data_IF_055010967970
#
_entry.id   IF_055010967970
#
_cell.length_a   1.000
_cell.length_b   1.000
_cell.length_c   1.000
_cell.angle_alpha   90.00
_cell.angle_beta   90.00
_cell.angle_gamma   90.00
#
_symmetry.space_group_name_H-M   'P 1'
#
loop_
_entity.id
_entity.type
_entity.pdbx_description
1 polymer ?
#
# COMPACT_ATOMS: atom_id res chain seq x y z
N UNK A 1 1.84 32.37 3.00
CA UNK A 1 0.35 32.54 2.27
C UNK A 1 0.31 31.93 1.17
N UNK A 2 -0.56 31.17 0.74
CA UNK A 2 -0.92 30.12 -1.02
C UNK A 2 -0.91 31.56 -2.16
N UNK A 3 -0.01 31.46 -2.87
CA UNK A 3 -0.08 32.49 -3.99
C UNK A 3 -1.55 32.15 -4.86
N UNK A 4 -2.34 33.36 -5.84
CA UNK A 4 -3.75 33.08 -6.25
C UNK A 4 -3.66 31.40 -6.75
N UNK A 5 -2.13 31.48 -7.79
CA UNK A 5 -2.54 30.20 -8.61
C UNK A 5 -2.66 29.04 -7.77
N UNK A 6 -2.03 28.85 -6.63
CA UNK A 6 -1.61 27.88 -5.91
C UNK A 6 -2.90 27.40 -5.36
N UNK A 7 -3.89 28.44 -4.78
CA UNK A 7 -5.40 28.07 -4.29
C UNK A 7 -6.32 27.80 -4.84
N UNK A 8 -6.05 28.40 -6.72
CA UNK A 8 -6.79 27.82 -7.74
C UNK A 8 -7.05 26.56 -7.84
N UNK A 9 -5.61 26.01 -7.82
CA UNK A 9 -5.01 24.34 -7.93
C UNK A 9 -5.74 23.80 -6.65
N UNK A 10 -5.37 24.05 -5.87
CA UNK A 10 -6.10 23.30 -4.36
C UNK A 10 -7.60 23.06 -4.77
N UNK A 11 -8.39 24.61 -4.64
CA UNK A 11 -9.48 24.08 -4.74
C UNK A 11 -10.14 23.43 -5.78
N UNK A 12 -9.85 23.27 -6.98
CA UNK A 12 -9.85 22.53 -8.46
C UNK A 12 -9.24 21.15 -7.49
N UNK A 13 -8.14 20.44 -7.60
CA UNK A 13 -8.19 19.10 -6.73
C UNK A 13 -8.87 18.47 -5.91
N UNK A 14 -9.30 19.24 -5.04
CA UNK A 14 -10.66 19.24 -3.63
C UNK A 14 -11.82 19.02 -4.61
N UNK A 15 -12.13 19.83 -5.66
CA UNK A 15 -13.88 19.66 -6.44
C UNK A 15 -13.39 18.59 -6.69
N UNK A 16 -12.23 18.27 -7.67
CA UNK A 16 -12.25 16.46 -7.92
C UNK A 16 -12.67 15.56 -7.37
N UNK A 17 -11.75 15.41 -6.28
CA UNK A 17 -11.95 14.13 -5.18
C UNK A 17 -12.96 14.39 -4.58
N UNK A 18 -14.07 15.32 -4.71
CA UNK A 18 -15.42 15.45 -3.72
C UNK A 18 -16.30 14.73 -4.68
N UNK A 19 -15.66 15.10 -6.06
CA UNK A 19 -16.63 14.24 -6.55
C UNK A 19 -16.39 13.26 -7.37
N UNK A 20 -15.29 12.72 -7.15
CA UNK A 20 -14.56 10.92 -7.31
C UNK A 20 -14.67 10.35 -6.35
N UNK A 21 -15.42 10.73 -4.98
CA UNK A 21 -15.80 9.96 -4.04
C UNK A 21 -17.05 10.11 -3.33
N UNK A 22 -17.65 10.96 -4.09
CA UNK A 22 -18.98 11.28 -3.80
C UNK A 22 -20.24 11.02 -4.86
N UNK A 23 -19.65 10.70 -6.12
CA UNK A 23 -20.42 10.56 -7.70
C UNK A 23 -21.34 10.10 -7.69
N UNK A 24 -22.79 10.05 -8.14
CA UNK A 24 -23.32 11.08 -8.43
C UNK A 24 -23.11 12.51 -7.47
N UNK A 25 -23.24 13.89 -7.70
CA UNK A 25 -23.23 14.88 -6.88
C UNK A 25 -23.59 15.79 -7.39
N UNK A 26 -24.61 16.65 -6.56
CA UNK A 26 -24.34 18.27 -7.04
C UNK A 26 -23.72 19.42 -6.49
N UNK A 27 -23.62 19.91 -7.45
CA UNK A 27 -22.55 21.61 -7.35
C UNK A 27 -23.20 21.75 -5.23
N UNK A 28 -24.27 21.71 -4.99
CA UNK A 28 -24.30 22.36 -3.47
C UNK A 28 -23.91 21.79 -2.39
N UNK A 29 -24.00 20.21 -3.09
CA UNK A 29 -23.40 19.03 -1.99
C UNK A 29 -21.75 18.58 -2.02
N UNK A 30 -21.07 19.54 -3.36
CA UNK A 30 -19.57 19.36 -3.37
C UNK A 30 -19.56 20.85 -2.30
N UNK A 31 -20.25 22.19 -2.81
CA UNK A 31 -19.54 23.14 -1.82
C UNK A 31 -20.09 22.72 -0.18
N UNK A 32 -20.85 21.74 -0.27
CA UNK A 32 -21.32 21.64 1.15
C UNK A 32 -19.87 20.89 2.21
N UNK A 33 -19.58 19.31 1.25
CA UNK A 33 -18.51 18.64 1.56
C UNK A 33 -16.87 19.02 1.50
N UNK A 34 -16.75 19.77 0.51
CA UNK A 34 -15.57 20.48 0.09
C UNK A 34 -15.64 21.25 1.12
N UNK A 35 -15.71 22.55 1.88
CA UNK A 35 -15.72 23.67 2.55
C UNK A 35 -15.76 24.36 2.07
N UNK A 36 -15.95 24.91 0.58
CA UNK A 36 -15.84 25.80 -0.62
C UNK A 36 -16.90 26.32 -0.87
N UNK A 37 -16.85 27.73 -0.74
CA UNK A 37 -17.94 28.45 -1.74
C UNK A 37 -18.64 27.90 -2.81
N UNK A 38 -19.71 28.37 -3.01
CA UNK A 38 -20.51 27.75 -4.38
C UNK A 38 -20.03 28.62 -5.31
N UNK A 39 -19.54 29.93 -5.32
CA UNK A 39 -18.59 30.55 -6.60
C UNK A 39 -17.19 29.85 -7.28
N UNK A 40 -16.49 29.54 -5.73
CA UNK A 40 -15.70 28.95 -6.37
C UNK A 40 -15.47 27.38 -6.91
N UNK A 41 -16.38 26.64 -6.46
CA UNK A 41 -16.82 25.33 -7.00
C UNK A 41 -17.20 25.63 -8.47
N UNK A 42 -18.10 27.08 -8.81
CA UNK A 42 -18.62 26.82 -10.10
C UNK A 42 -17.08 27.15 -11.11
N UNK A 43 -16.41 27.90 -10.37
CA UNK A 43 -15.23 28.17 -11.54
C UNK A 43 -14.07 26.84 -11.40
N UNK A 44 -14.28 25.93 -10.37
CA UNK A 44 -13.73 24.56 -10.75
C UNK A 44 -14.06 23.55 -11.08
N UNK A 45 -15.21 23.51 -11.36
CA UNK A 45 -16.04 22.65 -12.12
C UNK A 45 -15.91 22.92 -13.47
N UNK A 46 -16.21 24.13 -13.89
CA UNK A 46 -16.05 24.19 -15.28
C UNK A 46 -14.64 24.01 -15.70
N UNK A 47 -13.65 24.51 -15.47
CA UNK A 47 -12.60 23.79 -15.65
C UNK A 47 -11.73 22.12 -15.63
N UNK A 48 -12.64 21.57 -14.85
CA UNK A 48 -12.86 20.16 -14.77
C UNK A 48 -13.70 19.65 -15.51
N UNK A 49 -14.93 19.90 -16.52
CA UNK A 49 -15.05 19.96 -17.45
C UNK A 49 -14.42 19.69 -18.50
N UNK A 50 -13.91 21.11 -19.01
CA UNK A 50 -13.03 22.03 -20.55
C UNK A 50 -12.07 20.77 -20.07
N UNK A 51 -11.84 20.17 -18.89
CA UNK A 51 -10.62 19.25 -19.29
C UNK A 51 -10.99 17.72 -19.14
N UNK A 52 -11.79 17.48 -19.69
CA UNK A 52 -12.64 16.47 -19.98
C UNK A 52 -12.21 15.32 -18.39
N UNK A 53 -12.51 16.10 -17.34
CA UNK A 53 -12.01 15.31 -16.22
C UNK A 53 -13.43 14.79 -15.66
N UNK A 54 -14.42 15.48 -15.59
CA UNK A 54 -15.30 15.26 -15.01
C UNK A 54 -16.59 15.75 -16.21
N UNK A 55 -17.97 14.88 -15.78
CA UNK A 55 -19.21 15.03 -16.73
C UNK A 55 -20.17 15.07 -16.06
N UNK A 56 -21.73 16.04 -16.54
CA UNK A 56 -22.41 15.69 -16.16
C UNK A 56 -23.02 14.34 -16.15
N UNK A 57 -23.63 14.06 -15.06
CA UNK A 57 -24.22 12.70 -15.05
C UNK A 57 -25.41 12.67 -15.13
N UNK A 58 -25.54 11.24 -16.55
CA UNK A 58 -26.71 10.62 -17.11
C UNK A 58 -28.06 10.55 -16.17
N UNK A 59 -27.47 10.35 -14.87
CA UNK A 59 -28.61 10.11 -13.24
C UNK A 59 -28.38 10.66 -12.57
N UNK A 60 -29.40 11.12 -11.55
CA UNK A 60 -28.84 11.65 -10.03
C UNK A 60 -29.52 10.64 -9.72
N UNK A 61 -29.39 10.68 -8.11
CA UNK A 61 -29.21 9.93 -6.56
C UNK A 61 -31.16 9.61 -6.81
N UNK A 62 -31.55 8.43 -6.53
CA UNK A 62 -32.86 8.01 -6.53
C UNK A 62 -33.51 9.05 -5.55
N UNK A 63 -34.61 9.90 -6.04
CA UNK A 63 -35.21 11.04 -5.49
C UNK A 63 -35.62 11.58 -6.06
N UNK A 64 -36.30 13.08 -6.04
CA UNK A 64 -36.87 14.59 -6.51
C UNK A 64 -35.64 15.15 -6.93
N UNK A 65 -35.10 15.53 -7.74
CA UNK A 65 -33.91 15.95 -7.88
C UNK A 65 -33.76 17.81 -8.26
N UNK A 66 -35.60 17.75 -8.25
CA UNK A 66 -35.38 19.27 -8.78
C UNK A 66 -35.30 20.31 -9.28
N UNK A 67 -34.42 19.94 -10.74
CA UNK A 67 -33.92 20.16 -11.54
C UNK A 67 -32.23 20.59 -11.56
N UNK A 68 -31.90 19.87 -10.50
CA UNK A 68 -29.76 20.02 -10.09
C UNK A 68 -29.62 19.19 -11.16
N UNK A 69 -28.46 19.19 -11.77
CA UNK A 69 -27.10 19.02 -12.38
C UNK A 69 -26.12 18.08 -11.07
N UNK A 70 -26.11 16.62 -11.74
CA UNK A 70 -25.12 16.28 -11.32
C UNK A 70 -23.78 15.96 -11.53
N UNK A 71 -22.55 15.81 -11.28
CA UNK A 71 -21.23 15.41 -11.74
C UNK A 71 -20.89 13.91 -11.68
N UNK A 72 -19.82 13.59 -12.34
CA UNK A 72 -19.27 12.22 -12.11
C UNK A 72 -17.86 12.49 -12.54
N UNK A 73 -17.11 11.79 -11.99
CA UNK A 73 -15.84 11.96 -12.92
C UNK A 73 -15.87 10.83 -14.62
N UNK A 74 -14.46 10.98 -15.02
CA UNK A 74 -14.52 10.60 -16.53
C UNK A 74 -13.63 9.34 -15.88
N UNK A 75 -14.26 8.31 -15.76
CA UNK A 75 -13.20 7.48 -15.44
C UNK A 75 -11.99 7.00 -16.16
N UNK A 76 -11.87 7.14 -17.94
CA UNK A 76 -11.09 6.84 -18.17
C UNK A 76 -10.19 8.10 -18.27
N UNK A 77 -10.19 8.85 -17.91
CA UNK A 77 -9.45 10.68 -18.15
C UNK A 77 -8.04 10.11 -17.92
N UNK A 78 -7.83 9.24 -17.05
CA UNK A 78 -6.08 9.20 -16.54
C UNK A 78 -6.30 7.75 -16.15
N UNK A 79 -5.17 7.31 -15.83
CA UNK A 79 -5.01 5.94 -15.32
C UNK A 79 -3.71 6.18 -14.72
N UNK A 80 -3.56 5.11 -13.53
CA UNK A 80 -2.43 4.70 -12.63
C UNK A 80 -2.45 3.15 -12.92
N UNK A 81 -1.00 2.86 -12.18
CA UNK A 81 0.16 1.53 -12.48
C UNK A 81 0.53 1.92 -11.16
N UNK A 82 -0.12 0.72 -10.56
CA UNK A 82 0.09 0.45 -8.74
C UNK A 82 0.56 -1.05 -9.38
N UNK A 83 2.51 -0.79 -8.91
CA UNK A 83 3.65 -2.61 -8.60
C UNK A 83 3.96 -2.68 -7.33
N UNK A 84 3.62 -3.91 -7.44
CA UNK A 84 4.42 -4.55 -6.12
C UNK A 84 5.39 -5.59 -6.35
N UNK A 85 7.02 -5.13 -6.71
CA UNK A 85 7.85 -5.78 -6.78
C UNK A 85 8.32 -6.43 -5.59
N UNK A 86 8.00 -7.95 -5.74
CA UNK A 86 8.18 -9.23 -4.46
C UNK A 86 9.78 -9.82 -5.22
N UNK A 87 10.13 -10.23 -4.18
CA UNK A 87 11.50 -11.37 -4.89
C UNK A 87 10.93 -12.60 -5.67
N UNK A 88 10.30 -12.42 -5.72
CA UNK A 88 9.86 -14.06 -6.44
C UNK A 88 8.51 -13.76 -7.70
N UNK A 89 7.38 -12.80 -6.99
CA UNK A 89 6.81 -12.02 -8.17
C UNK A 89 6.49 -10.66 -8.03
N UNK A 90 6.39 -10.09 -9.75
CA UNK A 90 5.79 -9.16 -9.76
C UNK A 90 4.03 -9.06 -9.88
N UNK A 91 3.76 -8.34 -9.18
CA UNK A 91 1.87 -8.22 -9.42
C UNK A 91 1.80 -6.59 -9.92
N UNK A 92 0.93 -6.12 -10.34
CA UNK A 92 0.53 -5.70 -11.20
C UNK A 92 -1.21 -4.75 -11.00
N UNK A 93 -1.56 -3.72 -11.37
CA UNK A 93 -2.64 -3.09 -11.09
C UNK A 93 -3.02 -1.74 -12.21
N UNK A 94 -4.10 -2.01 -12.96
CA UNK A 94 -4.44 -0.91 -13.55
C UNK A 94 -5.47 0.02 -12.92
N UNK A 95 -5.61 1.21 -12.46
CA UNK A 95 -6.93 1.61 -12.02
C UNK A 95 -7.10 2.64 -12.77
N UNK A 96 -8.41 3.43 -12.89
CA UNK A 96 -8.73 4.26 -13.51
C UNK A 96 -9.20 5.59 -12.52
N UNK A 97 -9.39 6.43 -13.15
CA UNK A 97 -9.41 7.75 -11.89
C UNK A 97 -10.64 7.85 -10.98
N UNK A 98 -11.48 6.64 -10.81
CA UNK A 98 -12.72 6.60 -9.83
C UNK A 98 -11.80 5.62 -8.60
N UNK A 99 -11.08 5.19 -9.25
CA UNK A 99 -10.14 4.31 -8.22
C UNK A 99 -10.48 2.64 -8.35
N UNK A 100 -11.01 2.74 -9.39
CA UNK A 100 -11.57 1.18 -10.21
C UNK A 100 -10.42 0.34 -10.66
N UNK A 101 -10.02 -0.84 -10.11
CA UNK A 101 -8.80 -1.56 -10.67
C UNK A 101 -9.37 -2.19 -12.13
N UNK A 102 -8.73 -1.72 -13.39
CA UNK A 102 -9.44 -1.87 -14.76
C UNK A 102 -8.78 -3.24 -15.05
N UNK A 103 -7.72 -3.58 -14.54
CA UNK A 103 -6.56 -5.12 -14.83
C UNK A 103 -5.87 -5.05 -13.84
N UNK A 104 -6.16 -6.56 -13.57
CA UNK A 104 -4.78 -6.99 -12.76
C UNK A 104 -4.04 -8.25 -13.13
N UNK A 105 -2.62 -8.36 -12.63
CA UNK A 105 -1.85 -9.29 -13.79
C UNK A 105 -0.78 -9.66 -12.71
N UNK A 106 -0.44 -10.82 -11.82
CA UNK A 106 0.49 -11.58 -11.17
C UNK A 106 1.30 -12.29 -12.26
N UNK A 107 2.54 -12.18 -11.92
CA UNK A 107 3.76 -12.72 -12.96
C UNK A 107 5.11 -13.12 -11.71
N UNK A 108 5.21 -14.18 -12.18
CA UNK A 108 6.36 -15.08 -11.09
C UNK A 108 7.46 -14.50 -12.87
N UNK A 109 8.62 -14.22 -11.28
CA UNK A 109 9.90 -13.68 -12.45
C UNK A 109 10.80 -14.96 -12.32
N UNK A 110 11.24 -15.35 -13.25
CA UNK A 110 12.07 -16.28 -13.81
C UNK A 110 13.57 -16.23 -13.30
N UNK A 111 14.07 -14.46 -13.31
CA UNK A 111 15.24 -14.17 -12.68
C UNK A 111 15.12 -13.30 -11.68
N UNK A 112 15.58 -13.20 -10.24
CA UNK A 112 15.24 -12.30 -9.25
C UNK A 112 16.07 -10.87 -9.20
N UNK A 113 16.83 -10.47 -10.32
CA UNK A 113 17.14 -9.14 -10.69
C UNK A 113 16.47 -7.50 -10.64
N UNK A 114 17.37 -6.75 -10.22
CA UNK A 114 16.59 -5.47 -10.77
C UNK A 114 16.55 -5.48 -12.50
N UNK A 115 17.71 -5.65 -12.61
CA UNK A 115 17.37 -5.06 -14.80
C UNK A 115 16.41 -6.25 -15.45
N UNK A 116 16.00 -7.42 -14.94
CA UNK A 116 14.94 -7.97 -15.40
C UNK A 116 13.65 -7.75 -14.69
N UNK A 117 14.02 -7.40 -13.77
CA UNK A 117 12.40 -6.75 -13.22
C UNK A 117 12.31 -5.49 -13.48
N UNK A 118 12.76 -4.68 -13.94
CA UNK A 118 12.68 -3.47 -14.72
C UNK A 118 11.73 -3.94 -16.08
N UNK A 119 12.46 -4.70 -17.05
CA UNK A 119 12.07 -5.32 -18.12
C UNK A 119 10.28 -5.74 -18.46
N UNK A 120 10.83 -6.53 -16.97
CA UNK A 120 9.26 -6.91 -16.78
C UNK A 120 7.90 -6.00 -16.40
N UNK A 121 8.66 -5.08 -15.43
CA UNK A 121 7.54 -3.86 -15.30
C UNK A 121 6.94 -3.37 -16.85
N UNK A 122 7.99 -3.29 -17.50
CA UNK A 122 7.46 -2.53 -18.99
C UNK A 122 6.48 -3.53 -19.47
N UNK A 123 6.81 -4.91 -19.98
CA UNK A 123 5.90 -5.61 -20.44
C UNK A 123 4.37 -6.29 -19.28
N UNK A 124 4.48 -5.90 -18.04
CA UNK A 124 3.23 -6.31 -17.40
C UNK A 124 2.64 -4.78 -17.61
N UNK A 125 3.37 -3.25 -17.82
CA UNK A 125 2.25 -2.60 -18.00
C UNK A 125 1.57 -2.40 -19.57
N UNK A 126 2.19 -3.06 -20.57
CA UNK A 126 1.75 -3.14 -22.24
C UNK A 126 0.66 -4.36 -21.75
N UNK A 127 0.77 -5.18 -21.11
CA UNK A 127 -0.21 -6.63 -21.24
C UNK A 127 -1.34 -5.60 -20.03
N UNK A 128 -1.39 -5.18 -19.35
CA UNK A 128 -2.58 -4.79 -18.34
C UNK A 128 -3.29 -3.42 -19.02
N UNK A 129 -2.62 -2.68 -20.06
CA UNK A 129 -3.27 -1.45 -20.92
C UNK A 129 -4.25 -2.20 -22.17
N UNK A 130 -3.51 -3.69 -22.54
CA UNK A 130 -4.28 -4.07 -23.58
C UNK A 130 -5.46 -4.70 -22.73
N UNK A 131 -5.18 -5.19 -21.57
CA UNK A 131 -6.29 -6.39 -21.37
C UNK A 131 -7.46 -5.03 -20.88
N UNK A 132 -7.27 -4.02 -20.27
CA UNK A 132 -8.48 -2.97 -19.92
C UNK A 132 -8.87 -2.69 -21.36
N UNK A 133 -8.25 -2.68 -22.88
CA UNK A 133 -8.83 -1.82 -23.93
C UNK A 133 -8.24 -0.17 -23.70
N UNK A 134 -7.49 0.42 -23.33
CA UNK A 134 -7.26 0.96 -22.99
C UNK A 134 -5.57 1.82 -23.61
N UNK A 135 -5.81 2.97 -23.57
CA UNK A 135 -3.67 3.61 -24.53
C UNK A 135 -2.78 3.83 -23.35
N UNK A 136 -1.48 3.41 -23.59
CA UNK A 136 -0.42 3.63 -22.42
C UNK A 136 -0.71 4.96 -22.10
N UNK A 137 -0.91 6.12 -22.90
CA UNK A 137 -0.21 7.47 -22.61
C UNK A 137 -1.67 7.72 -21.81
N UNK A 138 -2.45 7.20 -21.47
CA UNK A 138 -3.52 7.72 -20.30
C UNK A 138 -3.37 7.13 -18.98
N UNK A 139 -1.89 6.61 -19.21
CA UNK A 139 -0.95 6.50 -16.98
C UNK A 139 -0.45 7.63 -16.64
N UNK A 140 -0.72 8.49 -16.49
CA UNK A 140 -0.58 9.23 -15.31
C UNK A 140 0.45 9.30 -14.43
N UNK A 141 1.14 8.06 -13.96
CA UNK A 141 1.70 7.67 -13.19
C UNK A 141 2.11 6.11 -12.56
N UNK A 142 2.64 5.62 -12.23
CA UNK A 142 3.48 4.57 -12.04
C UNK A 142 3.95 4.92 -10.48
N UNK A 143 3.21 3.74 -9.49
CA UNK A 143 3.92 3.63 -8.45
C UNK A 143 4.44 2.14 -8.18
N UNK A 144 5.96 2.42 -7.48
CA UNK A 144 6.36 0.53 -7.37
C UNK A 144 6.69 0.66 -6.21
N UNK A 145 6.30 -0.46 -5.52
CA UNK A 145 6.32 -0.95 -4.02
C UNK A 145 7.73 -2.02 -4.55
N UNK A 146 8.47 -1.42 -3.64
CA UNK A 146 10.22 -2.10 -3.83
C UNK A 146 10.62 -2.51 -2.13
N UNK A 147 11.12 -3.86 -2.21
CA UNK A 147 11.75 -4.18 -0.82
C UNK A 147 12.52 -3.33 -0.39
N UNK A 148 12.94 -2.78 1.08
CA UNK A 148 14.09 -1.81 0.76
C UNK A 148 14.11 -0.38 1.68
N UNK A 149 14.67 0.43 1.75
CA UNK A 149 14.61 1.60 2.26
C UNK A 149 14.24 2.87 0.92
N UNK A 150 13.77 3.52 0.58
CA UNK A 150 13.97 4.20 -0.65
C UNK A 150 14.46 6.09 0.25
N UNK A 151 15.64 5.87 -0.10
CA UNK A 151 16.34 7.15 0.83
C UNK A 151 16.08 8.10 0.32
N UNK A 152 15.85 9.25 1.41
CA UNK A 152 14.67 10.32 1.40
C UNK A 152 15.57 11.54 0.17
N UNK A 153 16.92 11.23 0.52
CA UNK A 153 17.89 12.03 -0.01
C UNK A 153 17.85 12.40 -1.81
N UNK A 154 18.02 10.91 -1.74
CA UNK A 154 18.58 11.18 -3.28
C UNK A 154 17.25 10.09 -4.05
N UNK A 155 16.38 9.06 -3.86
CA UNK A 155 15.81 8.28 -4.19
C UNK A 155 16.01 7.10 -4.37
N UNK A 156 17.49 6.67 -3.84
CA UNK A 156 18.00 5.87 -4.01
C UNK A 156 17.45 4.34 -2.87
N UNK A 157 17.26 3.28 -3.85
CA UNK A 157 16.92 1.91 -2.88
C UNK A 157 18.04 1.60 -2.08
N UNK A 158 17.78 1.11 -0.68
CA UNK A 158 18.92 0.77 0.28
C UNK A 158 18.53 -0.78 0.82
N UNK A 159 19.43 -1.75 1.00
CA UNK A 159 19.00 -2.21 2.07
C UNK A 159 17.96 -3.78 1.24
N UNK A 160 17.86 -3.24 0.04
CA UNK A 160 17.27 -4.27 -0.85
C UNK A 160 17.76 -5.57 -1.16
N UNK A 161 18.23 -6.27 -0.12
CA UNK A 161 18.98 -7.36 0.08
C UNK A 161 18.20 -9.10 -1.00
N UNK A 162 17.13 -8.73 -0.78
CA UNK A 162 15.85 -9.89 -1.52
C UNK A 162 15.50 -9.64 -2.68
N UNK A 163 16.36 -8.63 -3.70
CA UNK A 163 16.37 -8.22 -5.34
C UNK A 163 17.77 -8.04 -5.56
N UNK A 164 18.96 -8.91 -6.16
CA UNK A 164 20.17 -8.64 -6.19
C UNK A 164 20.07 -7.46 -7.45
N UNK A 165 20.85 -6.41 -7.34
CA UNK A 165 21.13 -5.31 -7.94
C UNK A 165 20.45 -3.88 -8.06
N UNK A 166 19.62 -4.11 -7.02
CA UNK A 166 18.76 -3.06 -6.95
C UNK A 166 19.11 -1.94 -5.92
N UNK A 167 20.00 -2.83 -4.91
CA UNK A 167 21.07 -1.54 -3.64
C UNK A 167 21.63 -0.54 -4.43
N UNK A 168 21.43 0.46 -3.99
CA UNK A 168 21.96 1.16 -4.33
C UNK A 168 21.88 2.42 -5.60
N UNK A 169 20.74 1.50 -6.03
CA UNK A 169 19.75 2.44 -7.22
C UNK A 169 18.97 3.62 -7.62
N UNK A 170 19.37 4.68 -8.33
CA UNK A 170 17.69 5.19 -8.40
C UNK A 170 16.81 5.13 -9.08
N UNK A 171 16.04 3.60 -8.80
CA UNK A 171 15.53 2.46 -9.34
C UNK A 171 13.66 3.49 -9.86
N UNK A 172 13.77 4.47 -9.24
CA UNK A 172 12.66 5.63 -9.84
C UNK A 172 12.65 6.42 -11.50
N UNK A 173 14.52 6.58 -11.29
CA UNK A 173 14.59 7.24 -12.51
C UNK A 173 14.73 6.96 -13.63
N UNK A 174 15.50 5.47 -13.42
CA UNK A 174 15.51 4.46 -14.51
C UNK A 174 14.24 3.83 -15.43
N UNK A 175 13.02 3.52 -14.50
CA UNK A 175 11.85 3.31 -14.98
C UNK A 175 11.14 4.56 -15.61
N UNK A 176 11.41 5.85 -15.42
CA UNK A 176 11.11 6.44 -15.29
C UNK A 176 11.69 6.79 -17.42
N UNK A 177 12.80 6.52 -16.72
CA UNK A 177 12.95 7.02 -18.52
C UNK A 177 13.00 5.48 -19.83
N UNK A 178 12.88 4.09 -18.76
CA UNK A 178 11.91 3.24 -19.34
C UNK A 178 10.73 3.63 -19.92
N UNK A 179 9.78 4.21 -19.37
CA UNK A 179 8.71 4.07 -19.42
C UNK A 179 7.88 5.04 -19.78
N UNK A 180 8.87 5.85 -19.74
CA UNK A 180 8.48 7.33 -20.43
C UNK A 180 7.18 8.38 -19.59
N UNK A 181 7.05 7.60 -18.52
CA UNK A 181 5.76 8.56 -17.63
C UNK A 181 6.49 8.19 -15.68
N UNK A 182 5.72 9.48 -15.20
CA UNK A 182 6.46 9.83 -14.43
C UNK A 182 6.49 8.03 -13.36
N UNK A 183 7.20 7.80 -12.36
CA UNK A 183 7.37 6.48 -11.66
C UNK A 183 7.65 7.54 -10.23
N UNK A 184 6.95 6.74 -9.18
CA UNK A 184 7.28 7.00 -7.31
C UNK A 184 7.24 5.45 -7.21
N UNK A 185 8.68 5.68 -6.41
CA UNK A 185 9.13 4.00 -5.73
C UNK A 185 9.24 4.28 -4.42
N UNK A 186 8.52 3.36 -3.68
CA UNK A 186 8.17 3.60 -2.42
C UNK A 186 8.64 2.13 -1.65
N UNK A 187 8.79 2.09 -0.37
CA UNK A 187 8.79 0.44 0.22
C UNK A 187 7.64 0.05 0.61
N UNK A 188 7.50 -1.45 -0.01
CA UNK A 188 6.24 -1.99 0.48
C UNK A 188 5.70 -2.20 1.04
N UNK A 189 6.11 -2.50 2.51
CA UNK A 189 5.40 -2.28 3.74
C UNK A 189 4.63 -0.64 3.94
N UNK A 190 5.65 -0.04 3.60
CA UNK A 190 4.52 1.88 3.78
C UNK A 190 3.19 1.78 2.92
N UNK A 191 3.75 0.86 1.46
CA UNK A 191 2.44 1.26 0.57
C UNK A 191 1.51 0.18 1.20
N UNK A 192 2.12 -0.98 2.01
CA UNK A 192 1.25 -1.89 2.41
C UNK A 192 -0.05 -1.39 3.69
N UNK A 193 0.86 -0.38 4.75
CA UNK A 193 0.19 0.28 5.66
C UNK A 193 -0.78 1.48 5.15
N UNK A 194 -0.71 1.88 3.86
CA UNK A 194 -1.39 3.13 2.95
C UNK A 194 -2.73 2.49 2.51
N UNK A 195 -2.33 1.20 1.68
CA UNK A 195 -3.49 0.56 1.17
C UNK A 195 -4.64 0.44 2.34
N UNK A 196 -4.24 -0.46 3.37
CA UNK A 196 -5.22 -0.90 4.64
C UNK A 196 -5.60 0.89 5.55
N UNK A 197 -5.15 1.41 5.23
CA UNK A 197 -5.76 2.91 5.90
C UNK A 197 -6.77 3.22 4.91
N UNK A 198 -6.82 3.18 3.47
CA UNK A 198 -7.29 3.78 2.46
C UNK A 198 -8.89 2.67 2.09
N UNK A 199 -8.00 1.27 2.12
CA UNK A 199 -9.17 0.51 1.62
C UNK A 199 -9.42 -0.81 2.90
N UNK A 200 -8.51 -1.16 3.63
CA UNK A 200 -8.60 -2.17 4.90
C UNK A 200 -9.22 -1.61 6.24
N UNK A 201 -8.67 -2.47 7.03
CA UNK A 201 -9.02 -2.68 8.22
C UNK A 201 -8.76 -1.42 9.39
N UNK A 202 -7.47 -0.23 8.46
CA UNK A 202 -7.21 0.51 9.03
C UNK A 202 -7.88 1.98 8.65
N UNK A 203 -9.07 1.83 8.45
CA UNK A 203 -9.79 2.50 7.79
C UNK A 203 -10.54 3.55 8.92
N UNK A 204 -10.28 5.03 8.81
CA UNK A 204 -10.16 6.27 9.69
C UNK A 204 -9.34 6.09 11.00
N UNK A 205 -8.36 5.33 11.12
CA UNK A 205 -7.41 5.10 12.31
C UNK A 205 -6.35 6.16 11.83
N UNK A 206 -6.15 7.30 12.88
CA UNK A 206 -4.93 8.03 12.35
C UNK A 206 -3.43 7.35 13.10
N UNK A 207 -4.02 6.76 14.23
CA UNK A 207 -2.63 5.83 14.76
C UNK A 207 -2.18 4.59 14.11
N UNK A 208 -1.78 3.86 13.90
CA UNK A 208 -1.53 2.80 13.26
C UNK A 208 -0.47 1.79 13.08
N UNK A 209 0.41 1.11 12.96
CA UNK A 209 1.53 0.40 12.66
C UNK A 209 0.76 -0.65 11.85
N UNK A 210 1.20 -1.41 10.50
CA UNK A 210 1.30 -2.53 10.15
C UNK A 210 2.50 -2.83 10.24
N UNK A 211 2.28 -4.06 10.56
CA UNK A 211 3.98 -4.97 10.41
C UNK A 211 3.28 -6.34 9.65
N UNK A 212 4.57 -6.15 8.99
CA UNK A 212 4.82 -7.73 7.92
C UNK A 212 5.66 -8.37 8.24
N UNK A 213 5.11 -9.73 8.45
CA UNK A 213 5.69 -10.75 8.97
C UNK A 213 5.89 -12.16 8.06
N UNK A 214 7.44 -12.20 7.46
CA UNK A 214 7.11 -13.22 6.08
C UNK A 214 8.77 -13.35 6.13
N UNK A 215 9.27 -13.19 4.87
CA UNK A 215 10.34 -13.90 4.58
C UNK A 215 11.53 -12.88 5.23
N UNK A 216 10.72 -11.55 5.25
CA UNK A 216 11.79 -10.38 6.31
C UNK A 216 10.59 -9.95 7.59
N UNK A 217 11.14 -8.75 8.09
CA UNK A 217 10.39 -8.22 9.02
C UNK A 217 9.97 -6.36 8.51
N UNK A 218 9.16 -5.94 8.21
CA UNK A 218 8.68 -4.55 8.46
C UNK A 218 7.80 -3.90 9.14
N UNK A 219 8.04 -2.55 9.41
CA UNK A 219 6.67 -2.06 9.72
C UNK A 219 6.42 -0.58 9.09
N UNK A 220 4.61 -0.55 8.54
CA UNK A 220 4.77 0.81 7.94
C UNK A 220 4.06 1.64 9.13
N UNK A 221 4.07 2.67 9.85
CA UNK A 221 3.92 3.22 10.60
C UNK A 221 3.33 4.72 10.19
N UNK A 222 1.83 4.61 10.47
CA UNK A 222 0.91 5.77 10.49
C UNK A 222 0.86 7.00 11.69
N UNK A 223 1.31 7.75 11.74
CA UNK A 223 0.38 8.87 12.93
C UNK A 223 -0.12 9.73 12.46
N UNK A 224 -0.90 10.14 13.00
CA UNK A 224 -1.96 11.23 12.63
C UNK A 224 -2.31 11.52 11.62
N UNK A 225 -1.94 10.52 10.89
CA UNK A 225 -3.06 10.11 9.32
C UNK A 225 -2.03 10.14 8.46
N UNK A 226 -0.56 10.37 8.84
CA UNK A 226 0.56 10.74 7.85
C UNK A 226 1.30 9.17 8.15
N UNK A 227 1.79 9.05 6.94
CA UNK A 227 2.89 7.95 7.06
C UNK A 227 4.05 8.39 7.65
N UNK A 228 5.17 7.78 8.67
CA UNK A 228 5.94 7.97 9.27
C UNK A 228 7.44 7.58 8.39
N UNK A 229 7.85 7.99 7.41
CA UNK A 229 8.93 7.59 6.13
C UNK A 229 10.70 7.49 7.72
N UNK A 230 10.80 8.66 8.30
CA UNK A 230 11.57 8.81 9.05
C UNK A 230 12.83 9.83 8.63
N UNK A 231 13.89 10.10 8.87
CA UNK A 231 14.73 10.91 8.02
C UNK A 231 15.55 10.63 7.07
N UNK A 232 15.66 9.35 6.77
CA UNK A 232 16.25 8.34 6.05
C UNK A 232 15.24 7.73 4.97
N UNK A 233 13.89 7.55 5.55
CA UNK A 233 13.29 6.61 4.58
C UNK A 233 13.08 5.25 5.46
N UNK A 234 13.93 4.70 6.37
CA UNK A 234 14.46 3.44 6.98
C UNK A 234 13.16 3.36 8.19
N UNK A 235 12.47 4.06 8.34
CA UNK A 235 11.44 4.02 9.73
C UNK A 235 10.31 2.72 9.41
N UNK A 236 10.85 1.75 10.58
CA UNK A 236 10.10 0.54 10.34
C UNK A 236 10.77 -0.69 9.49
N UNK A 237 11.95 -0.22 9.47
CA UNK A 237 13.05 -1.54 9.11
C UNK A 237 13.63 -2.46 10.00
N UNK A 238 12.95 -3.12 10.51
CA UNK A 238 12.92 -4.21 12.33
C UNK A 238 14.09 -5.18 11.74
N UNK A 239 14.19 -5.74 11.27
CA UNK A 239 15.15 -6.38 10.84
C UNK A 239 16.27 -6.36 11.11
N UNK A 240 16.72 -5.07 11.18
CA UNK A 240 17.88 -4.51 11.56
C UNK A 240 17.99 -4.51 13.02
N UNK A 241 16.82 -4.15 13.87
CA UNK A 241 16.43 -3.90 15.70
C UNK A 241 17.25 -5.38 16.22
N UNK A 242 17.21 -6.63 14.84
CA UNK A 242 17.57 -7.83 15.80
C UNK A 242 19.17 -7.81 15.93
N UNK A 243 19.94 -7.13 15.07
CA UNK A 243 21.15 -7.47 14.87
C UNK A 243 22.04 -6.85 16.27
N UNK A 244 22.53 -8.01 16.64
CA UNK A 244 23.47 -7.43 18.03
C UNK A 244 22.47 -7.83 19.16
N UNK A 245 21.27 -8.41 18.92
CA UNK A 245 20.21 -8.90 19.90
C UNK A 245 20.35 -10.24 19.36
N UNK A 246 19.64 -11.16 20.72
CA UNK A 246 19.93 -12.54 20.24
C UNK A 246 18.95 -13.08 19.47
N UNK A 247 19.24 -13.78 18.31
CA UNK A 247 18.55 -14.95 17.08
C UNK A 247 17.25 -15.52 17.44
N UNK A 248 17.15 -15.45 19.13
CA UNK A 248 15.53 -16.18 19.69
C UNK A 248 14.62 -15.03 19.44
N UNK A 249 14.66 -14.02 18.86
CA UNK A 249 13.81 -12.73 18.75
C UNK A 249 13.22 -12.66 17.43
N UNK A 250 13.87 -13.16 16.47
CA UNK A 250 13.80 -12.89 14.76
C UNK A 250 12.18 -13.71 14.17
N UNK A 251 11.18 -13.25 13.87
CA UNK A 251 9.74 -13.94 13.65
C UNK A 251 9.99 -14.40 11.81
N UNK A 252 10.91 -14.15 11.67
CA UNK A 252 11.12 -14.74 10.09
C UNK A 252 11.02 -16.08 9.38
N UNK A 253 10.70 -16.12 8.41
CA UNK A 253 10.72 -17.54 7.75
C UNK A 253 11.59 -18.61 7.91
N UNK A 254 12.42 -18.25 8.27
CA UNK A 254 14.00 -19.03 8.12
C UNK A 254 13.72 -19.30 9.43
N UNK A 255 13.97 -18.35 10.24
CA UNK A 255 14.01 -18.61 11.79
C UNK A 255 12.60 -19.54 12.42
N UNK A 256 11.42 -19.09 12.05
CA UNK A 256 10.37 -19.78 12.51
C UNK A 256 10.87 -21.20 11.82
N UNK A 257 10.99 -21.28 10.53
CA UNK A 257 11.74 -23.37 10.12
C UNK A 257 12.75 -23.34 11.07
N UNK A 258 13.39 -23.00 10.85
CA UNK A 258 14.68 -23.77 11.96
C UNK A 258 14.29 -23.93 13.51
N UNK A 259 13.26 -22.73 13.97
CA UNK A 259 12.98 -23.21 15.65
C UNK A 259 11.86 -24.51 15.22
N UNK A 260 10.89 -24.58 14.15
CA UNK A 260 10.34 -25.85 14.12
C UNK A 260 10.90 -26.84 13.80
N UNK A 261 12.19 -27.29 13.30
CA UNK A 261 13.24 -28.10 13.18
C UNK A 261 13.68 -28.58 14.36
N UNK A 262 14.08 -27.61 15.53
CA UNK A 262 14.96 -27.83 16.31
C UNK A 262 13.75 -28.61 17.45
N UNK A 263 12.55 -28.47 17.65
CA UNK A 263 11.60 -28.92 18.47
C UNK A 263 11.15 -30.07 17.90
N UNK A 264 10.91 -29.89 16.54
CA UNK A 264 10.38 -31.68 16.24
C UNK A 264 11.47 -32.54 16.08
N UNK A 265 12.91 -32.44 16.64
CA UNK A 265 13.89 -33.07 16.85
C UNK A 265 13.63 -34.13 17.63
N UNK A 266 13.45 -35.40 17.61
CA UNK A 266 13.34 -36.52 18.38
C UNK A 266 11.90 -36.35 19.28
N UNK A 267 11.05 -35.54 19.02
CA UNK A 267 9.77 -35.28 19.59
C UNK A 267 8.54 -36.14 18.89
N UNK A 268 7.49 -36.36 19.08
CA UNK A 268 6.34 -37.11 18.47
C UNK A 268 5.76 -35.99 17.75
N UNK A 269 5.60 -35.82 16.42
CA UNK A 269 4.91 -34.77 15.73
C UNK A 269 4.62 -35.15 14.23
N UNK A 270 3.82 -34.24 13.50
CA UNK A 270 3.55 -34.64 12.21
C UNK A 270 3.98 -33.23 11.76
N UNK A 271 5.00 -32.65 11.79
CA UNK A 271 5.79 -31.85 11.72
C UNK A 271 7.29 -32.34 10.66
N UNK A 272 7.30 -32.24 9.51
CA UNK A 272 8.28 -32.36 8.62
C UNK A 272 9.03 -31.77 8.14
N UNK A 273 10.62 -31.43 7.45
CA UNK A 273 11.08 -30.59 6.17
C UNK A 273 9.93 -30.93 4.83
N UNK A 274 10.32 -29.36 4.16
CA UNK A 274 10.79 -28.26 5.01
C UNK A 274 10.18 -27.40 6.32
N UNK A 275 9.12 -27.87 6.89
CA UNK A 275 8.86 -27.09 8.41
C UNK A 275 8.44 -25.51 8.05
N UNK A 276 7.89 -25.16 6.78
CA UNK A 276 7.24 -24.03 6.36
C UNK A 276 6.14 -23.47 7.37
N UNK A 277 6.07 -22.08 7.14
CA UNK A 277 4.43 -21.84 8.00
C UNK A 277 3.36 -21.75 7.66
N UNK A 278 3.17 -22.24 6.51
CA UNK A 278 1.68 -23.09 6.32
C UNK A 278 1.47 -24.34 7.08
N UNK A 279 2.53 -25.28 6.92
CA UNK A 279 2.66 -26.36 7.45
C UNK A 279 2.71 -26.61 8.78
N UNK A 280 3.05 -25.72 9.37
CA UNK A 280 3.19 -25.62 10.66
C UNK A 280 2.19 -24.60 11.73
N UNK A 281 1.47 -23.82 10.88
CA UNK A 281 -0.27 -23.75 11.05
C UNK A 281 -1.20 -24.30 11.30
N UNK A 282 -0.61 -24.99 9.85
CA UNK A 282 -1.84 -26.86 10.08
C UNK A 282 -1.67 -27.26 10.83
N UNK A 283 -0.93 -27.91 11.10
CA UNK A 283 -0.84 -28.74 12.26
C UNK A 283 -0.70 -28.27 13.56
N UNK A 284 -0.70 -27.06 13.87
CA UNK A 284 -1.03 -26.37 14.88
C UNK A 284 -2.68 -26.16 15.62
N UNK A 285 -3.36 -26.35 14.42
CA UNK A 285 -4.66 -26.37 14.36
C UNK A 285 -5.10 -27.51 14.46
N UNK A 286 -4.55 -28.72 13.86
CA UNK A 286 -4.89 -29.95 14.30
C UNK A 286 -4.47 -30.61 15.18
N UNK A 287 -3.70 -29.80 16.19
CA UNK A 287 -3.75 -30.11 17.90
C UNK A 287 -2.19 -31.13 17.63
N UNK A 288 -1.17 -30.53 16.85
CA UNK A 288 0.02 -31.19 17.56
C UNK A 288 0.67 -30.07 18.16
N UNK A 289 1.41 -30.39 18.93
CA UNK A 289 2.12 -30.23 20.71
C UNK A 289 2.96 -29.19 20.18
N UNK A 290 4.09 -29.73 19.05
CA UNK A 290 5.40 -28.91 18.76
C UNK A 290 4.90 -27.75 17.92
N UNK A 291 4.20 -27.96 16.83
CA UNK A 291 3.46 -27.09 16.13
C UNK A 291 2.91 -25.55 16.63
N UNK A 292 2.17 -26.53 18.22
CA UNK A 292 1.49 -24.83 18.71
C UNK A 292 2.88 -24.45 19.63
N UNK A 293 3.68 -25.41 20.29
CA UNK A 293 5.34 -24.74 21.10
C UNK A 293 5.70 -23.41 19.88
N UNK A 294 6.16 -23.99 18.60
CA UNK A 294 6.44 -22.93 17.67
C UNK A 294 5.61 -21.69 17.26
N UNK A 295 4.31 -21.74 17.26
CA UNK A 295 3.36 -20.83 16.99
C UNK A 295 2.97 -19.85 18.24
N UNK A 296 3.71 -20.60 19.48
CA UNK A 296 3.59 -19.80 20.62
C UNK A 296 4.87 -18.85 21.02
N UNK A 297 6.12 -19.47 20.40
CA UNK A 297 6.80 -18.47 20.41
C UNK A 297 7.29 -18.07 19.49
N UNK A 298 6.67 -17.86 18.55
CA UNK A 298 6.48 -16.89 16.91
C UNK A 298 5.92 -15.67 17.49
N UNK A 299 4.35 -15.91 18.13
CA UNK A 299 3.74 -14.68 18.50
C UNK A 299 4.30 -14.37 19.74
N UNK A 300 5.14 -15.27 20.59
CA UNK A 300 6.59 -14.03 21.86
C UNK A 300 7.26 -13.29 21.01
N UNK A 301 7.97 -13.81 19.83
CA UNK A 301 9.02 -12.70 19.41
C UNK A 301 8.41 -11.86 18.31
N UNK A 302 6.88 -11.75 17.91
CA UNK A 302 5.89 -10.79 17.21
C UNK A 302 5.72 -10.16 18.15
N UNK A 303 5.42 -10.29 19.24
CA UNK A 303 5.09 -9.40 20.33
C UNK A 303 5.94 -8.73 20.78
N UNK A 304 7.36 -9.09 21.11
CA UNK A 304 8.31 -8.16 21.33
C UNK A 304 8.86 -6.89 20.16
N UNK A 305 8.50 -7.62 19.00
CA UNK A 305 8.36 -6.00 18.29
C UNK A 305 7.22 -4.96 17.87
N UNK A 306 6.54 -5.63 18.51
CA UNK A 306 5.20 -4.70 18.86
C UNK A 306 4.92 -3.64 19.84
N UNK A 307 5.65 -4.34 21.34
CA UNK A 307 5.52 -3.77 22.58
C UNK A 307 6.63 -2.48 22.72
N UNK A 308 8.18 -2.38 22.24
CA UNK A 308 8.78 -1.35 22.09
C UNK A 308 7.83 0.09 20.81
N UNK A 309 7.21 -0.50 19.99
CA UNK A 309 6.88 0.35 19.08
C UNK A 309 5.81 1.08 19.55
N UNK A 310 4.72 0.01 20.34
CA UNK A 310 3.30 0.93 20.65
C UNK A 310 3.96 1.57 22.05
N UNK A 311 4.79 1.41 22.68
CA UNK A 311 4.95 2.01 23.88
C UNK A 311 5.61 3.31 23.22
N UNK A 312 6.15 3.82 22.57
CA UNK A 312 7.15 4.99 21.64
C UNK A 312 5.96 5.78 21.03
N UNK A 313 5.18 5.12 20.03
CA UNK A 313 4.18 5.53 19.18
C UNK A 313 2.82 5.78 19.33
N UNK A 314 2.34 4.97 21.09
CA UNK A 314 1.11 5.37 21.31
C UNK A 314 0.04 4.76 20.02
N UNK A 315 0.13 3.52 19.41
CA UNK A 315 -0.73 3.77 18.38
C UNK A 315 -1.98 2.49 19.21
N UNK A 316 -2.89 2.83 18.46
CA UNK A 316 -4.28 2.57 18.40
C UNK A 316 -4.69 1.11 17.74
N UNK A 317 -3.88 0.58 16.52
CA UNK A 317 -4.18 -0.16 16.05
C UNK A 317 -2.81 -0.81 15.78
N UNK A 318 -2.80 -2.34 15.62
CA UNK A 318 -1.61 -3.24 14.51
C UNK A 318 -2.11 -3.98 13.93
N UNK A 319 -2.01 -3.74 12.55
CA UNK A 319 -2.20 -4.40 11.53
C UNK A 319 -1.26 -5.35 11.02
N UNK A 320 -1.27 -6.89 11.50
CA UNK A 320 -0.83 -7.90 10.72
C UNK A 320 -0.94 -8.18 9.25
N UNK A 321 0.15 -8.60 8.71
CA UNK A 321 0.13 -8.95 7.74
C UNK A 321 1.32 -9.73 6.89
N UNK A 322 1.57 -10.36 6.07
CA UNK A 322 2.74 -11.08 5.30
C UNK A 322 2.40 -12.24 5.53
N UNK A 323 3.24 -13.52 5.01
CA UNK A 323 2.68 -14.61 4.90
C UNK A 323 2.94 -15.77 6.29
N UNK A 324 3.16 -14.66 7.31
CA UNK A 324 3.66 -15.61 8.56
C UNK A 324 2.49 -14.96 9.33
N UNK A 325 2.43 -13.30 9.92
CA UNK A 325 1.85 -12.18 10.27
C UNK A 325 0.16 -12.85 10.03
N UNK A 326 -0.05 -12.75 8.63
CA UNK A 326 -1.70 -13.08 8.74
C UNK A 326 -2.52 -14.10 8.89
N UNK A 327 -1.90 -15.08 9.85
CA UNK A 327 -2.44 -16.27 10.21
C UNK A 327 -3.49 -16.36 11.93
N UNK A 328 -4.22 -15.95 11.49
CA UNK A 328 -5.39 -15.79 13.18
C UNK A 328 -4.70 -16.35 14.00
N UNK A 329 -4.30 -17.79 14.34
CA UNK A 329 -3.89 -18.55 15.53
C UNK A 329 -2.73 -17.26 16.36
N UNK A 330 -2.00 -16.52 15.87
CA UNK A 330 -0.96 -15.67 16.53
C UNK A 330 -1.82 -14.02 17.21
N UNK A 331 -2.97 -14.17 16.70
CA UNK A 331 -4.00 -12.89 17.54
C UNK A 331 -4.03 -13.31 19.09
N UNK A 332 -4.41 -14.56 18.92
CA UNK A 332 -5.15 -15.52 20.42
C UNK A 332 -3.99 -15.50 21.26
N UNK A 333 -2.67 -15.69 20.81
CA UNK A 333 -1.47 -15.90 21.30
C UNK A 333 -0.74 -14.34 21.88
N UNK A 334 -0.76 -13.23 20.80
CA UNK A 334 0.11 -12.33 20.99
C UNK A 334 -0.66 -11.30 22.11
N UNK A 335 -2.30 -11.25 21.97
CA UNK A 335 -2.96 -10.42 22.89
C UNK A 335 -2.90 -10.29 24.20
N UNK A 336 -2.95 -11.71 25.06
CA UNK A 336 -3.01 -11.46 26.32
C UNK A 336 -1.22 -11.20 26.60
N UNK A 337 0.26 -11.47 25.70
CA UNK A 337 1.41 -11.06 26.25
C UNK A 337 1.35 -9.28 25.91
N UNK A 338 0.92 -8.65 25.11
CA UNK A 338 0.91 -7.16 25.19
C UNK A 338 0.27 -6.73 26.31
N UNK A 339 -1.26 -7.55 26.71
CA UNK A 339 -1.95 -6.73 27.96
C UNK A 339 -1.35 -6.62 29.07
N UNK A 340 -0.12 -8.38 29.19
CA UNK A 340 0.59 -8.25 30.42
C UNK A 340 1.89 -7.08 30.26
N UNK A 341 2.24 -7.12 29.33
CA UNK A 341 3.51 -5.97 29.13
C UNK A 341 3.24 -4.76 28.89
N UNK A 342 1.91 -3.99 28.68
CA UNK A 342 1.75 -2.43 28.34
C UNK A 342 0.52 -2.25 29.17
N UNK A 343 0.85 -1.09 29.25
CA UNK A 343 -0.11 -0.36 30.34
C UNK A 343 -1.77 0.29 29.46
N UNK A 344 -1.11 -0.06 27.99
CA UNK A 344 -2.51 0.65 26.98
C UNK A 344 -1.88 -0.12 25.87
N UNK A 345 -2.60 -1.43 25.34
CA UNK A 345 -2.08 -2.62 24.75
C UNK A 345 -2.53 -1.91 23.47
N UNK A 346 -2.24 -2.22 22.12
CA UNK A 346 -3.35 -1.89 21.09
C UNK A 346 -4.13 -2.93 20.50
N UNK A 347 -4.97 -2.62 19.76
CA UNK A 347 -5.51 -3.12 19.23
C UNK A 347 -5.26 -3.87 18.05
N UNK A 348 -5.53 -5.09 18.20
CA UNK A 348 -4.82 -6.09 17.03
C UNK A 348 -5.43 -6.76 15.58
N UNK A 349 -5.52 -6.60 14.66
CA UNK A 349 -6.38 -7.34 13.56
C UNK A 349 -5.02 -7.64 12.43
N UNK A 350 -6.06 -8.88 11.78
CA UNK A 350 -4.97 -8.96 10.53
C UNK A 350 -5.95 -8.31 9.27
N UNK A 351 -4.47 -7.90 8.14
CA UNK A 351 -4.66 -7.47 6.99
C UNK A 351 -6.10 -8.16 6.64
N UNK A 352 -7.04 -6.62 5.69
CA UNK A 352 -7.90 -7.53 5.31
C UNK A 352 -7.80 -7.43 3.80
N UNK A 353 -6.61 -7.01 3.41
CA UNK A 353 -6.73 -6.87 1.29
C UNK A 353 -4.96 -8.28 1.41
N UNK A 354 -4.10 -8.40 2.47
CA UNK A 354 -3.31 -10.04 2.47
C UNK A 354 -2.80 -9.15 1.27
N UNK A 355 -2.78 -9.90 0.14
CA UNK A 355 -1.03 -9.61 -0.88
C UNK A 355 -1.99 -9.14 -1.51
N UNK A 356 -3.19 -7.84 -1.65
CA UNK A 356 -3.29 -7.01 -2.52
C UNK A 356 -2.97 -5.44 -1.62
N UNK A 357 -2.52 -5.69 -0.35
CA UNK A 357 -2.16 -4.63 0.30
C UNK A 357 -0.96 -3.62 -0.04
N UNK A 358 0.00 -4.11 -0.93
CA UNK A 358 0.86 -3.19 -1.54
C UNK A 358 0.33 -2.69 -2.38
N UNK A 359 -0.42 -3.10 -3.71
CA UNK A 359 -1.18 -2.70 -4.54
C UNK A 359 -2.01 -1.95 -4.26
N UNK A 360 -2.78 -1.94 -3.63
CA UNK A 360 -4.02 -1.22 -3.30
C UNK A 360 -3.12 0.57 -2.46
N UNK A 361 -2.59 0.23 -1.85
CA UNK A 361 -1.41 1.53 -1.55
C UNK A 361 -0.67 2.01 -2.65
N UNK A 362 -0.12 1.57 -3.57
CA UNK A 362 0.33 1.83 -4.85
C UNK A 362 -0.49 2.80 -5.44
N UNK A 363 -1.57 2.08 -5.66
CA UNK A 363 -2.73 2.91 -6.56
C UNK A 363 -3.35 3.98 -5.80
N UNK A 364 -3.40 3.77 -4.70
CA UNK A 364 -4.08 4.99 -3.64
C UNK A 364 -2.77 6.33 -3.76
N UNK A 365 -1.75 6.21 -3.71
CA UNK A 365 -0.68 7.01 -4.03
C UNK A 365 -0.60 7.20 -5.37
N UNK A 366 -0.53 6.82 -6.16
CA UNK A 366 -0.82 6.85 -7.43
C UNK A 366 -2.19 8.00 -8.14
N UNK A 367 -3.16 7.68 -7.57
CA UNK A 367 -4.32 8.71 -7.96
C UNK A 367 -4.09 9.95 -6.89
N UNK A 368 -3.65 9.85 -5.52
CA UNK A 368 -3.42 11.22 -4.91
C UNK A 368 -2.55 12.42 -5.76
N UNK A 369 -1.47 11.58 -6.51
CA UNK A 369 -0.55 12.41 -6.91
C UNK A 369 -1.27 12.33 -8.56
N UNK A 370 -1.92 11.50 -8.95
CA UNK A 370 -2.56 12.15 -10.68
C UNK A 370 -3.07 13.49 -10.09
N UNK A 371 -4.25 13.62 -9.23
CA UNK A 371 -5.53 14.22 -9.19
C UNK A 371 -4.56 15.66 -9.02
N UNK A 372 -3.19 15.26 -8.83
CA UNK A 372 -2.56 17.58 -8.53
C UNK A 372 -1.92 17.35 -10.00
N UNK A 373 -1.81 16.60 -10.87
CA UNK A 373 -1.07 16.43 -11.93
C UNK A 373 -2.05 16.64 -13.59
N UNK A 374 -2.72 15.99 -13.57
CA UNK A 374 -3.73 15.70 -14.45
C UNK A 374 -4.04 16.96 -14.76
N UNK A 375 -4.43 18.00 -13.72
CA UNK A 375 -4.82 19.39 -14.51
C UNK A 375 -3.47 19.90 -15.08
N UNK A 376 -2.56 20.18 -14.62
CA UNK A 376 -1.39 20.81 -15.25
C UNK A 376 -1.04 20.29 -16.83
N UNK A 377 -1.14 19.10 -16.95
CA UNK A 377 -0.41 18.14 -18.18
C UNK A 377 -1.62 18.69 -19.63
N UNK A 378 -2.96 18.31 -19.25
CA UNK A 378 -4.42 18.81 -19.94
C UNK A 378 -4.12 20.23 -20.63
N UNK A 379 -3.71 21.18 -19.46
CA UNK A 379 -3.42 22.84 -20.10
C UNK A 379 -2.26 23.06 -20.83
N UNK A 380 -1.34 22.13 -20.71
CA UNK A 380 0.07 22.53 -21.42
C UNK A 380 -0.08 21.70 -22.75
N UNK A 381 -0.24 20.46 -23.16
CA UNK A 381 -0.53 20.24 -24.14
C UNK A 381 -1.33 20.25 -24.96
N UNK A 382 -2.39 21.06 -24.71
CA UNK A 382 -3.52 21.35 -25.66
C UNK A 382 -4.18 20.71 -26.28
N UNK A 383 -4.45 19.05 -25.61
CA UNK A 383 -5.52 18.50 -25.70
C UNK A 383 -6.78 18.81 -25.76
N UNK A 384 -7.45 19.58 -26.80
CA UNK A 384 -8.57 19.98 -26.96
C UNK A 384 -8.80 19.00 -28.18
N UNK A 385 -9.75 18.06 -28.16
CA UNK A 385 -10.39 16.98 -29.10
C UNK A 385 -11.36 17.88 -29.41
#
# INVERSE_FOLDING_TARGET
MATPPLLKRLNEETVLETIRTGAPISRAEIARRAGISKPTVSLALRALLEAGLVREAANGPAGPTYGAVYFEPVAEAALVLGVDLGARFLRGALSDLTGSVRARQDVELAEHDASTALEAIGRLRESLVHAAGLGPELIENVVVGVPGVVEQRDGAVRLATNIPGLDGRRYGDELEQRLGVRVTVENDVNLAALGERRHGVARGVDEFMFLSVGTGLGAGLVLRGELQRGHHGAAGELDYVAVGLRQDIDPCAAALSGLAGELAAGAETVLAPPFDARSVFAAAREGDAVARDVVREEARRIALHIAPIAAVADVELVVLGGGIGANAELLSQIRPLLADWLPYPPRLEISSLGDGAVLMGAVSVGLDSALGRVFVNRRTTGRLM
#
